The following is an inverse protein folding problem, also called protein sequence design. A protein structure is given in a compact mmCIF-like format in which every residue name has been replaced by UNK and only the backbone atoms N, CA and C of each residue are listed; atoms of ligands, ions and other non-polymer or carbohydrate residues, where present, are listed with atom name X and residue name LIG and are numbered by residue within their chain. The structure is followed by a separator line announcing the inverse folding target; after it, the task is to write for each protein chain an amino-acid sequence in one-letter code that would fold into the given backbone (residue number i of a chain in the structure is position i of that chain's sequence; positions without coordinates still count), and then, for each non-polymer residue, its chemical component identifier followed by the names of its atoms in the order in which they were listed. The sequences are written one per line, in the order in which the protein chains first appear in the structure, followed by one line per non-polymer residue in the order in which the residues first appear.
data_IF_464806314895
#
_entry.id   IF_464806314895
#
_cell.length_a   1.000
_cell.length_b   1.000
_cell.length_c   1.000
_cell.angle_alpha   90.00
_cell.angle_beta   90.00
_cell.angle_gamma   90.00
#
_symmetry.space_group_name_H-M   'P 1'
#
loop_
_entity.id
_entity.type
_entity.pdbx_description
1 polymer ?
#
# COMPACT_ATOMS: atom_id res chain seq x y z
N UNK A 1 37.17 -70.63 14.37
CA UNK A 1 36.61 -68.92 15.17
C UNK A 1 37.12 -68.22 14.35
N UNK A 2 36.36 -67.98 13.35
CA UNK A 2 36.55 -67.17 12.16
C UNK A 2 34.51 -66.41 11.96
N UNK A 3 33.48 -66.76 12.06
CA UNK A 3 32.43 -66.41 11.48
C UNK A 3 31.63 -65.24 12.29
N UNK A 4 31.85 -65.49 13.87
CA UNK A 4 31.63 -63.48 14.63
C UNK A 4 32.28 -62.51 15.02
N UNK A 5 33.45 -62.69 14.36
CA UNK A 5 33.89 -61.27 14.25
C UNK A 5 33.08 -60.71 13.22
N UNK A 6 33.01 -61.16 12.03
CA UNK A 6 32.32 -60.42 10.84
C UNK A 6 30.58 -59.93 10.86
N UNK A 7 29.79 -60.41 12.00
CA UNK A 7 28.50 -60.00 12.26
C UNK A 7 28.68 -58.99 13.17
N UNK A 8 29.87 -58.59 14.09
CA UNK A 8 29.97 -57.67 15.04
C UNK A 8 30.45 -56.59 14.20
N UNK A 9 31.05 -56.30 13.40
CA UNK A 9 31.15 -55.72 12.38
C UNK A 9 30.56 -54.66 11.52
N UNK A 10 29.83 -55.48 10.95
CA UNK A 10 28.42 -55.42 10.03
C UNK A 10 27.48 -54.44 11.18
N UNK A 11 27.11 -54.77 12.48
CA UNK A 11 26.29 -54.39 13.22
C UNK A 11 26.70 -52.91 14.09
N UNK A 12 27.97 -53.01 14.33
CA UNK A 12 28.84 -52.02 14.53
C UNK A 12 28.68 -51.04 13.04
N UNK A 13 29.21 -51.17 12.00
CA UNK A 13 29.05 -49.95 11.12
C UNK A 13 27.69 -49.52 10.29
N UNK A 14 26.53 -50.50 10.48
CA UNK A 14 25.19 -49.84 10.40
C UNK A 14 25.06 -49.30 11.67
N UNK A 15 25.08 -49.28 13.00
CA UNK A 15 24.49 -48.23 14.28
C UNK A 15 25.57 -46.88 14.03
N UNK A 16 26.32 -46.88 13.09
CA UNK A 16 27.35 -45.99 13.32
C UNK A 16 26.75 -44.86 12.11
N UNK A 17 26.31 -45.86 10.76
CA UNK A 17 25.66 -45.34 9.56
C UNK A 17 24.41 -44.50 10.36
N UNK A 18 23.52 -45.31 11.27
CA UNK A 18 21.98 -44.71 11.77
C UNK A 18 22.58 -43.48 12.34
N UNK A 19 23.40 -43.04 13.11
CA UNK A 19 23.98 -42.64 13.82
C UNK A 19 25.01 -41.16 13.30
N UNK A 20 25.18 -41.59 12.28
CA UNK A 20 25.89 -40.46 11.17
C UNK A 20 24.32 -39.85 10.74
N UNK A 21 23.36 -40.87 10.41
CA UNK A 21 22.15 -40.02 9.41
C UNK A 21 21.17 -39.33 10.28
N UNK A 22 21.61 -39.85 11.67
CA UNK A 22 20.48 -39.31 12.94
C UNK A 22 20.92 -37.64 13.43
N UNK A 23 22.15 -37.59 12.84
CA UNK A 23 22.86 -36.22 13.32
C UNK A 23 23.21 -35.69 12.18
N UNK A 24 22.56 -35.80 10.74
CA UNK A 24 22.53 -34.83 9.88
C UNK A 24 20.91 -34.69 9.59
N UNK A 25 19.98 -35.07 10.32
CA UNK A 25 18.37 -34.62 10.81
C UNK A 25 18.34 -34.62 11.92
N UNK A 26 19.13 -33.90 12.63
CA UNK A 26 18.76 -32.63 13.78
C UNK A 26 18.45 -31.44 12.61
N UNK A 27 17.36 -30.89 13.19
CA UNK A 27 16.72 -29.80 12.12
C UNK A 27 17.80 -28.78 12.61
N UNK A 28 18.40 -28.28 11.65
CA UNK A 28 19.39 -26.70 12.24
C UNK A 28 17.85 -25.83 12.83
N UNK A 29 18.92 -25.85 14.55
CA UNK A 29 17.85 -24.49 14.58
C UNK A 29 17.92 -23.23 13.62
N UNK A 30 16.69 -23.35 13.15
CA UNK A 30 16.23 -22.29 12.82
C UNK A 30 16.54 -21.07 13.59
N UNK A 31 17.62 -20.79 14.04
CA UNK A 31 17.20 -19.19 15.15
C UNK A 31 16.41 -18.22 14.61
N UNK A 32 15.62 -18.50 14.19
CA UNK A 32 14.15 -17.36 13.90
C UNK A 32 14.80 -15.92 14.60
N UNK A 33 15.45 -15.23 13.52
CA UNK A 33 15.82 -13.67 13.73
C UNK A 33 14.94 -13.18 14.48
N UNK A 34 15.23 -13.27 15.68
CA UNK A 34 13.80 -12.36 16.33
C UNK A 34 13.90 -10.63 15.84
N UNK A 35 13.42 -10.76 14.85
CA UNK A 35 13.25 -9.35 14.43
C UNK A 35 12.58 -8.30 15.24
N UNK A 36 13.01 -7.52 15.75
CA UNK A 36 12.16 -6.42 16.76
C UNK A 36 11.23 -5.76 16.16
N UNK A 37 10.03 -5.09 16.60
CA UNK A 37 9.49 -4.13 15.92
C UNK A 37 9.68 -2.47 15.96
N UNK A 38 10.07 -2.42 14.97
CA UNK A 38 10.74 -1.26 15.07
C UNK A 38 9.67 0.34 15.02
N UNK A 39 8.76 -0.39 14.99
CA UNK A 39 7.19 0.96 15.19
C UNK A 39 6.03 -0.03 14.38
N UNK A 40 4.65 0.61 13.78
CA UNK A 40 3.80 0.48 13.03
C UNK A 40 3.83 0.92 11.65
N UNK A 41 4.89 1.14 10.95
CA UNK A 41 5.29 1.99 9.98
C UNK A 41 4.69 2.82 9.38
N UNK A 42 5.31 3.56 8.09
CA UNK A 42 4.56 4.61 7.51
C UNK A 42 3.80 3.71 6.15
N UNK A 43 2.81 4.57 5.59
CA UNK A 43 2.09 4.71 4.50
C UNK A 43 2.62 3.72 3.51
N UNK A 44 3.95 4.00 3.38
CA UNK A 44 4.39 3.56 1.90
C UNK A 44 4.53 2.19 2.09
N UNK A 45 5.00 1.51 3.57
CA UNK A 45 5.15 0.05 4.07
C UNK A 45 4.31 -0.90 3.67
N UNK A 46 3.00 -0.44 3.07
CA UNK A 46 1.91 -0.90 3.27
C UNK A 46 1.36 -1.73 1.79
N UNK A 47 1.34 -2.74 1.26
CA UNK A 47 0.63 -2.91 -0.05
C UNK A 47 -1.02 -2.83 -0.14
N UNK A 48 -1.80 -2.75 1.54
CA UNK A 48 -3.29 -2.22 1.05
C UNK A 48 -3.18 -1.67 3.00
N UNK A 49 -4.34 -0.17 3.07
CA UNK A 49 -4.86 0.52 3.99
C UNK A 49 -6.29 0.17 3.81
N UNK A 50 -7.00 -0.19 4.72
CA UNK A 50 -8.48 -0.47 4.65
C UNK A 50 -8.64 0.01 6.15
N UNK A 51 -9.41 1.16 5.98
CA UNK A 51 -10.04 2.55 7.09
C UNK A 51 -11.38 1.80 7.68
N UNK A 52 -11.72 0.28 6.81
CA UNK A 52 -12.88 -0.18 7.79
C UNK A 52 -12.54 -1.74 7.58
N UNK A 53 -13.68 -2.78 7.48
CA UNK A 53 -13.75 -4.13 7.24
C UNK A 53 -13.14 -4.40 5.80
N UNK A 54 -12.51 -5.75 6.12
CA UNK A 54 -11.98 -6.14 5.61
C UNK A 54 -12.21 -7.55 5.02
N UNK A 55 -12.68 -8.27 4.13
CA UNK A 55 -13.03 -9.25 4.24
C UNK A 55 -13.10 -10.06 2.31
N UNK A 56 -12.28 -11.40 2.60
CA UNK A 56 -11.57 -12.22 1.51
C UNK A 56 -11.74 -13.41 1.50
N UNK A 57 -12.54 -14.18 0.44
CA UNK A 57 -12.79 -15.75 0.14
C UNK A 57 -11.66 -16.27 -0.80
N UNK A 58 -10.31 -16.56 -0.48
CA UNK A 58 -9.44 -17.24 -1.51
C UNK A 58 -8.56 -15.51 -2.04
N UNK A 59 -7.79 -16.49 -2.71
CA UNK A 59 -6.52 -14.82 -2.90
C UNK A 59 -5.51 -14.86 -2.21
N UNK A 60 -4.89 -13.80 -1.81
CA UNK A 60 -3.83 -13.26 -1.52
C UNK A 60 -3.92 -11.71 -1.11
N UNK A 61 -2.89 -11.36 -0.75
CA UNK A 61 -2.07 -9.92 -1.02
C UNK A 61 -0.64 -9.45 -0.46
N UNK A 62 0.17 -9.64 -1.97
CA UNK A 62 1.74 -9.88 -2.05
C UNK A 62 2.46 -9.25 -0.57
N UNK A 63 2.14 -8.29 -0.31
CA UNK A 63 2.94 -7.31 0.57
C UNK A 63 2.03 -7.27 2.20
N UNK A 64 2.01 -6.38 3.25
CA UNK A 64 2.24 -6.07 3.40
C UNK A 64 0.68 -5.45 3.69
N UNK A 65 -0.23 -5.76 5.08
CA UNK A 65 -1.91 -5.25 5.34
C UNK A 65 -1.96 -4.17 6.36
N UNK A 66 -2.82 -3.39 6.66
CA UNK A 66 -3.29 -2.56 7.40
C UNK A 66 -4.87 -2.62 7.35
N UNK A 67 -5.14 -2.91 8.85
CA UNK A 67 -7.01 -2.81 8.81
C UNK A 67 -7.90 -2.35 9.88
N UNK A 68 -8.32 -1.24 9.80
CA UNK A 68 -8.49 -0.44 11.01
C UNK A 68 -10.36 -1.06 11.40
N UNK A 69 -10.90 -2.08 10.68
CA UNK A 69 -12.21 -2.54 11.10
C UNK A 69 -11.85 -4.20 11.20
N UNK A 70 -12.72 -4.83 11.31
CA UNK A 70 -12.64 -6.52 11.54
C UNK A 70 -12.03 -6.69 9.91
N UNK A 71 -11.48 -8.04 10.60
CA UNK A 71 -11.05 -9.10 9.63
C UNK A 71 -12.16 -10.20 9.65
N UNK A 72 -12.46 -10.93 8.37
CA UNK A 72 -13.05 -11.95 8.10
C UNK A 72 -12.08 -12.68 6.68
N UNK A 73 -11.21 -13.65 7.02
CA UNK A 73 -10.28 -14.27 5.75
C UNK A 73 -10.77 -15.27 5.73
N UNK A 74 -10.50 -16.18 4.90
CA UNK A 74 -10.43 -17.96 4.72
C UNK A 74 -9.70 -17.72 3.35
N UNK A 75 -9.27 -19.04 3.15
CA UNK A 75 -8.46 -19.39 1.93
C UNK A 75 -7.39 -18.13 1.74
N UNK A 76 -7.26 -17.66 2.68
CA UNK A 76 -6.51 -16.26 2.32
C UNK A 76 -5.38 -16.07 2.97
N UNK A 77 -4.13 -15.21 2.16
CA UNK A 77 -2.66 -15.32 2.62
C UNK A 77 -2.33 -13.58 2.19
N UNK A 78 -1.84 -13.49 3.48
CA UNK A 78 -0.92 -12.17 3.83
C UNK A 78 0.38 -12.23 3.79
N UNK A 79 1.00 -11.21 2.85
CA UNK A 79 2.57 -11.50 2.53
C UNK A 79 2.88 -12.44 1.47
N UNK A 80 1.70 -13.18 0.71
CA UNK A 80 1.79 -14.08 -0.36
C UNK A 80 2.47 -13.92 -1.55
N UNK A 81 3.81 -14.86 -1.20
CA UNK A 81 4.94 -14.63 -1.88
C UNK A 81 4.82 -14.23 -3.42
N UNK A 82 5.68 -12.90 -3.54
CA UNK A 82 5.76 -12.58 -4.72
C UNK A 82 7.18 -13.15 -5.02
N UNK A 83 7.48 -14.10 -5.41
CA UNK A 83 8.61 -15.50 -5.69
C UNK A 83 9.38 -14.95 -6.94
N UNK A 84 9.58 -13.34 -7.13
CA UNK A 84 10.02 -13.05 -8.62
C UNK A 84 11.09 -12.19 -8.54
N UNK A 85 11.54 -11.59 -7.36
CA UNK A 85 12.48 -10.78 -7.66
C UNK A 85 11.93 -9.28 -8.25
N UNK A 86 10.56 -9.57 -8.07
CA UNK A 86 10.25 -7.65 -8.44
C UNK A 86 10.11 -6.92 -7.36
N UNK A 87 9.57 -5.86 -7.33
CA UNK A 87 9.51 -4.63 -6.30
C UNK A 87 8.47 -5.06 -5.43
N UNK A 88 9.23 -5.48 -4.47
CA UNK A 88 7.81 -6.10 -3.38
C UNK A 88 7.90 -4.89 -2.44
N UNK A 89 6.51 -4.43 -2.30
CA UNK A 89 6.40 -3.58 -1.18
C UNK A 89 6.23 -4.19 0.07
N UNK A 90 6.80 -3.36 1.41
CA UNK A 90 6.70 -3.87 2.18
C UNK A 90 7.59 -5.58 2.49
N UNK A 91 7.78 -5.94 1.79
CA UNK A 91 8.99 -7.43 2.11
C UNK A 91 10.33 -6.78 2.56
N UNK A 92 11.13 -6.04 1.92
CA UNK A 92 12.32 -5.30 3.01
C UNK A 92 11.92 -4.80 3.88
N UNK A 93 10.53 -3.71 4.34
CA UNK A 93 10.72 -3.23 5.46
C UNK A 93 10.13 -4.36 6.59
N UNK A 94 9.20 -5.22 5.84
CA UNK A 94 9.14 -6.46 6.72
C UNK A 94 10.28 -6.64 7.52
N UNK A 95 11.07 -7.74 6.91
CA UNK A 95 12.30 -7.42 7.46
C UNK A 95 13.33 -6.83 8.43
N UNK A 96 13.20 -5.68 8.16
CA UNK A 96 13.50 -4.67 8.99
C UNK A 96 12.80 -4.63 9.98
N UNK A 97 11.65 -5.17 10.40
CA UNK A 97 10.99 -5.18 11.57
C UNK A 97 9.52 -4.18 11.75
N UNK A 98 8.79 -3.78 10.71
CA UNK A 98 7.65 -3.19 10.34
C UNK A 98 6.50 -4.62 10.10
N UNK A 99 5.19 -3.85 10.95
CA UNK A 99 4.83 -5.34 10.78
C UNK A 99 4.03 -5.53 8.90
N UNK A 100 3.64 -6.67 8.98
CA UNK A 100 3.11 -7.40 7.87
C UNK A 100 1.67 -7.83 7.97
N UNK A 101 1.28 -7.48 9.17
CA UNK A 101 -0.31 -7.13 9.38
C UNK A 101 -0.70 -6.41 10.75
N UNK A 102 -0.98 -5.24 10.25
CA UNK A 102 -1.65 -4.39 11.50
C UNK A 102 -3.20 -4.16 11.56
N UNK A 103 -3.53 -5.09 12.31
CA UNK A 103 -5.07 -5.02 12.74
C UNK A 103 -5.60 -4.57 14.31
N UNK A 104 -6.72 -3.39 13.98
CA UNK A 104 -7.29 -2.46 15.08
C UNK A 104 -8.58 -3.48 15.47
N UNK A 105 -9.11 -3.89 14.72
CA UNK A 105 -10.57 -4.64 14.81
C UNK A 105 -10.33 -5.79 15.56
N UNK A 106 -11.19 -6.88 14.51
CA UNK A 106 -11.09 -8.53 15.12
C UNK A 106 -10.93 -9.13 13.92
N UNK A 107 -10.61 -10.80 14.24
CA UNK A 107 -10.36 -11.36 13.51
C UNK A 107 -11.16 -12.53 13.31
N UNK A 108 -12.23 -13.05 12.12
CA UNK A 108 -13.09 -13.68 12.19
C UNK A 108 -12.98 -14.70 11.08
N UNK A 109 -13.42 -15.83 10.88
CA UNK A 109 -13.52 -16.89 9.95
C UNK A 109 -14.57 -17.65 9.64
N UNK A 110 -15.58 -17.05 8.74
CA UNK A 110 -16.80 -17.47 8.79
C UNK A 110 -16.77 -18.69 7.34
N UNK A 111 -15.96 -19.09 7.46
CA UNK A 111 -15.12 -20.50 6.62
C UNK A 111 -14.67 -21.34 6.69
N UNK A 112 -14.28 -22.53 6.91
CA UNK A 112 -13.17 -23.63 7.29
C UNK A 112 -11.97 -23.31 6.92
N UNK A 113 -11.83 -22.74 5.56
CA UNK A 113 -10.36 -22.43 5.27
C UNK A 113 -9.00 -21.68 5.78
N UNK A 114 -7.76 -22.04 5.80
CA UNK A 114 -6.64 -21.34 6.65
C UNK A 114 -6.55 -19.53 6.18
N UNK A 115 -6.40 -19.02 7.41
CA UNK A 115 -6.23 -17.43 7.14
C UNK A 115 -4.26 -17.28 7.51
N UNK A 116 -3.90 -17.39 6.43
CA UNK A 116 -2.09 -17.19 6.85
C UNK A 116 -1.62 -16.08 6.70
N UNK A 117 -0.90 -15.74 7.53
CA UNK A 117 0.36 -14.76 7.58
C UNK A 117 1.66 -15.50 7.10
N UNK A 118 2.12 -15.24 5.91
CA UNK A 118 3.05 -15.97 5.15
C UNK A 118 4.57 -15.65 6.13
N UNK A 119 4.73 -14.45 6.25
CA UNK A 119 5.71 -13.87 6.62
C UNK A 119 5.99 -12.91 7.83
N UNK A 120 6.65 -12.74 8.78
CA UNK A 120 7.25 -10.96 9.37
C UNK A 120 5.87 -10.66 10.59
N UNK A 121 6.12 -9.68 11.44
CA UNK A 121 5.39 -9.46 12.78
C UNK A 121 3.95 -8.90 12.21
N UNK A 122 3.09 -9.68 13.15
CA UNK A 122 1.42 -9.16 13.43
C UNK A 122 1.46 -8.02 14.13
N UNK A 123 0.89 -7.53 14.26
CA UNK A 123 0.82 -6.33 15.38
C UNK A 123 -0.82 -6.06 15.39
N UNK A 124 -1.31 -6.76 16.56
CA UNK A 124 -3.08 -6.42 16.99
C UNK A 124 -3.59 -5.91 18.49
N UNK A 125 -4.68 -6.37 19.04
CA UNK A 125 -5.03 -5.97 20.25
C UNK A 125 -5.11 -7.53 20.51
N UNK A 126 -5.17 -7.49 22.13
CA UNK A 126 -5.23 -9.14 22.83
C UNK A 126 -6.42 -9.85 22.10
N UNK A 127 -7.41 -8.87 22.08
CA UNK A 127 -8.91 -9.01 21.90
C UNK A 127 -9.09 -9.65 20.13
N UNK A 128 -7.94 -9.34 19.29
CA UNK A 128 -8.59 -9.32 18.32
C UNK A 128 -8.87 -10.93 17.49
N UNK A 129 -7.68 -11.57 17.83
CA UNK A 129 -7.92 -13.04 17.78
C UNK A 129 -7.80 -13.92 18.96
N UNK A 130 -9.33 -13.90 19.89
CA UNK A 130 -9.58 -15.12 21.06
C UNK A 130 -9.30 -16.45 20.44
N UNK A 131 -9.59 -16.82 18.93
CA UNK A 131 -10.10 -18.12 18.61
C UNK A 131 -8.71 -18.65 17.92
N UNK A 132 -7.38 -17.99 18.07
CA UNK A 132 -6.27 -18.30 17.40
C UNK A 132 -6.74 -18.87 16.01
N UNK A 133 -7.19 -17.84 14.95
CA UNK A 133 -7.14 -18.18 14.19
C UNK A 133 -6.36 -18.24 12.97
N UNK A 134 -5.76 -16.98 13.30
CA UNK A 134 -4.41 -16.85 12.31
C UNK A 134 -3.48 -17.83 12.67
N UNK A 135 -2.60 -18.23 11.53
CA UNK A 135 -1.72 -19.27 11.38
C UNK A 135 -0.29 -18.53 10.62
N UNK A 136 0.85 -19.02 10.44
CA UNK A 136 2.04 -19.11 10.01
C UNK A 136 2.65 -17.49 9.68
N UNK A 137 2.85 -17.28 10.91
CA UNK A 137 3.41 -15.89 11.42
C UNK A 137 4.55 -15.95 12.03
N UNK A 138 5.52 -15.16 11.76
CA UNK A 138 6.81 -15.54 12.90
C UNK A 138 6.63 -14.52 13.85
N UNK A 139 5.84 -14.07 14.59
CA UNK A 139 5.70 -12.98 16.13
C UNK A 139 4.31 -12.15 16.08
N UNK A 140 3.72 -12.41 16.84
CA UNK A 140 2.68 -11.48 17.54
C UNK A 140 3.11 -10.40 18.54
N UNK A 141 2.91 -9.25 18.23
CA UNK A 141 3.08 -7.88 19.04
C UNK A 141 1.54 -7.03 19.42
N UNK A 142 1.49 -7.20 20.99
CA UNK A 142 0.16 -6.62 20.96
C UNK A 142 0.40 -5.33 21.37
N UNK A 143 -0.57 -4.23 21.15
CA UNK A 143 -0.39 -3.18 21.17
C UNK A 143 -2.60 -2.56 21.68
N UNK A 144 -2.14 -1.48 22.39
CA UNK A 144 -3.38 -0.38 22.70
C UNK A 144 -3.92 -0.71 21.62
N UNK A 145 -5.32 -0.36 21.27
CA UNK A 145 -6.31 0.21 20.41
C UNK A 145 -5.72 1.29 19.81
N UNK A 146 -5.85 2.07 20.71
CA UNK A 146 -5.52 3.48 20.65
C UNK A 146 -4.26 3.71 20.12
N UNK A 147 -3.58 3.40 20.39
CA UNK A 147 -2.35 3.59 19.54
C UNK A 147 -2.34 3.07 18.07
N UNK A 148 -2.60 1.73 17.84
CA UNK A 148 -2.87 1.02 16.41
C UNK A 148 -4.41 2.70 15.83
N UNK A 149 -5.37 3.03 16.33
CA UNK A 149 -6.08 3.73 15.87
C UNK A 149 -5.55 5.28 15.16
N UNK A 150 -4.00 5.49 16.03
CA UNK A 150 -3.75 6.87 15.95
C UNK A 150 -3.27 6.76 14.70
N UNK A 151 -2.34 5.44 14.50
CA UNK A 151 -1.96 5.22 13.26
C UNK A 151 -2.44 5.44 12.02
N UNK A 152 -3.81 4.77 12.08
CA UNK A 152 -4.90 5.18 11.04
C UNK A 152 -5.34 6.46 10.80
N UNK A 153 -5.47 7.34 11.69
CA UNK A 153 -5.61 8.80 11.49
C UNK A 153 -4.28 9.64 10.74
N UNK A 154 -2.91 8.90 10.80
CA UNK A 154 -1.91 9.83 10.26
C UNK A 154 -1.92 9.18 8.56
N UNK A 155 -2.27 7.55 8.50
CA UNK A 155 -2.46 7.28 7.31
C UNK A 155 -3.79 7.69 6.49
N UNK A 156 -4.60 8.36 7.17
CA UNK A 156 -5.91 8.71 6.52
C UNK A 156 -5.86 10.39 6.24
N UNK A 157 -4.87 11.13 6.91
CA UNK A 157 -4.96 12.30 6.52
C UNK A 157 -3.71 12.71 5.08
N UNK A 158 -2.22 11.28 4.87
CA UNK A 158 -1.72 11.19 4.03
C UNK A 158 -2.68 10.73 2.69
N UNK A 159 -3.92 10.08 2.76
CA UNK A 159 -4.75 9.16 1.63
C UNK A 159 -5.23 10.77 0.94
N UNK A 160 -6.13 11.68 2.46
CA UNK A 160 -6.61 12.68 1.90
C UNK A 160 -6.32 13.56 1.51
N UNK A 161 -4.21 13.50 1.90
CA UNK A 161 -4.00 15.01 1.18
C UNK A 161 -3.35 14.49 -0.60
N UNK A 162 -3.01 12.95 -0.38
CA UNK A 162 -3.43 12.87 -1.91
C UNK A 162 -4.43 13.16 -2.75
N UNK A 163 -5.32 12.94 -2.26
CA UNK A 163 -6.62 13.21 -3.09
C UNK A 163 -6.65 14.80 -3.36
N UNK A 164 -6.76 15.50 -2.52
CA UNK A 164 -6.63 16.84 -2.41
C UNK A 164 -5.74 17.25 -3.57
N UNK A 165 -4.41 16.76 -3.61
CA UNK A 165 -3.79 16.94 -4.42
C UNK A 165 -3.65 16.79 -5.78
N UNK A 166 -4.56 15.85 -5.91
CA UNK A 166 -4.80 14.84 -7.12
C UNK A 166 -6.01 16.02 -7.55
N UNK A 167 -7.41 16.23 -7.08
CA UNK A 167 -8.31 16.98 -7.05
C UNK A 167 -7.42 18.41 -8.49
N UNK A 168 -7.03 19.19 -7.65
CA UNK A 168 -6.08 20.54 -7.87
C UNK A 168 -5.45 20.07 -9.56
N UNK A 169 -4.85 19.14 -9.67
CA UNK A 169 -4.06 18.84 -11.33
C UNK A 169 -5.36 18.55 -12.24
N UNK A 170 -6.72 17.89 -11.80
CA UNK A 170 -7.68 18.26 -12.97
C UNK A 170 -8.19 19.56 -13.48
N UNK A 171 -7.33 21.05 -12.94
CA UNK A 171 -7.43 22.30 -13.60
C UNK A 171 -6.97 22.69 -14.57
N UNK A 172 -5.65 21.90 -14.85
CA UNK A 172 -4.75 22.68 -15.84
C UNK A 172 -4.19 22.04 -17.01
N UNK A 173 -4.50 20.40 -17.31
CA UNK A 173 -4.33 19.28 -18.06
C UNK A 173 -5.09 18.88 -18.82
N UNK A 174 -5.12 18.74 -20.27
CA UNK A 174 -6.04 17.54 -21.20
C UNK A 174 -5.96 16.71 -21.09
N UNK A 175 -6.40 15.81 -20.86
CA UNK A 175 -6.77 14.79 -20.71
C UNK A 175 -7.07 13.16 -21.54
N UNK A 176 -6.43 11.98 -20.88
CA UNK A 176 -6.74 11.06 -21.54
C UNK A 176 -8.43 10.47 -21.61
N UNK A 177 -8.42 10.27 -23.00
CA UNK A 177 -10.02 9.73 -23.28
C UNK A 177 -9.73 8.03 -23.12
N UNK A 178 -11.05 8.06 -22.24
CA UNK A 178 -11.28 6.87 -21.81
C UNK A 178 -12.21 6.42 -22.72
N UNK A 179 -11.44 5.66 -23.94
CA UNK A 179 -12.03 4.77 -25.77
C UNK A 179 -11.92 3.88 -25.44
N UNK A 180 -13.54 3.12 -26.54
CA UNK A 180 -13.10 2.33 -27.35
C UNK A 180 -12.02 2.34 -28.16
N UNK A 181 -10.89 2.19 -28.04
CA UNK A 181 -9.85 2.16 -29.41
C UNK A 181 -8.11 3.20 -29.16
N UNK A 182 -7.96 2.25 -29.58
CA UNK A 182 -6.42 2.88 -30.26
C UNK A 182 -6.12 3.85 -30.42
N UNK A 183 -5.44 5.03 -30.44
CA UNK A 183 -5.31 6.00 -31.48
C UNK A 183 -5.10 7.35 -31.55
N UNK A 184 -6.00 7.57 -30.37
CA UNK A 184 -6.04 8.90 -30.16
C UNK A 184 -4.85 9.90 -29.49
N UNK A 185 -4.64 10.40 -30.85
CA UNK A 185 -3.36 11.76 -30.37
C UNK A 185 -3.38 12.38 -28.82
N UNK A 186 -2.62 12.34 -28.02
CA UNK A 186 -3.19 13.02 -27.01
C UNK A 186 -1.93 13.84 -26.53
N UNK A 187 -1.85 15.27 -26.36
CA UNK A 187 -1.00 15.83 -26.04
C UNK A 187 -0.66 15.76 -24.53
N UNK A 188 0.72 15.80 -24.35
CA UNK A 188 1.63 15.24 -23.07
C UNK A 188 1.38 16.16 -21.94
N UNK A 189 0.76 16.86 -21.20
CA UNK A 189 1.21 17.28 -19.80
C UNK A 189 1.99 15.89 -18.78
N UNK A 190 2.40 16.30 -18.14
CA UNK A 190 3.35 15.76 -16.88
C UNK A 190 2.42 14.92 -16.17
N UNK A 191 1.47 15.27 -15.60
CA UNK A 191 0.34 15.02 -14.89
C UNK A 191 -1.27 15.27 -15.44
N UNK A 192 -1.70 13.93 -16.01
CA UNK A 192 -2.52 13.43 -16.59
C UNK A 192 -3.91 13.40 -15.50
N UNK A 193 -5.17 14.51 -15.93
CA UNK A 193 -6.58 14.23 -15.40
C UNK A 193 -7.53 14.24 -16.40
N UNK A 194 -8.56 13.01 -16.64
CA UNK A 194 -9.63 12.76 -17.17
C UNK A 194 -10.58 14.18 -17.07
N UNK A 195 -10.90 14.56 -18.20
CA UNK A 195 -11.84 15.11 -17.74
C UNK A 195 -13.83 14.21 -18.09
N UNK A 196 -13.08 13.32 -18.46
CA UNK A 196 -14.58 12.31 -19.09
C UNK A 196 -14.74 11.37 -17.77
N UNK A 197 -13.53 11.77 -16.94
CA UNK A 197 -13.75 11.17 -15.44
C UNK A 197 -14.72 12.14 -14.22
N UNK A 198 -14.38 13.20 -14.56
CA UNK A 198 -15.45 14.09 -13.59
C UNK A 198 -16.88 14.35 -13.90
N UNK A 199 -17.41 14.79 -12.79
CA UNK A 199 -18.68 15.18 -13.39
C UNK A 199 -19.90 14.54 -13.13
N UNK A 200 -19.73 13.64 -13.02
CA UNK A 200 -20.47 11.62 -13.36
C UNK A 200 -20.57 11.59 -11.86
N UNK A 201 -21.89 10.95 -11.54
CA UNK A 201 -22.05 10.00 -10.37
C UNK A 201 -21.82 8.63 -10.51
N UNK A 202 -21.96 7.85 -11.52
CA UNK A 202 -20.85 6.76 -11.87
C UNK A 202 -20.27 6.47 -13.03
N UNK A 203 -18.86 5.87 -13.30
CA UNK A 203 -18.30 5.98 -14.00
C UNK A 203 -17.70 4.33 -14.34
N UNK A 204 -17.71 3.85 -15.58
CA UNK A 204 -17.15 2.65 -15.56
C UNK A 204 -16.16 3.06 -16.81
N UNK A 205 -14.87 2.45 -16.35
CA UNK A 205 -13.60 2.45 -16.77
C UNK A 205 -13.44 1.51 -17.48
N UNK A 206 -13.00 1.33 -18.82
CA UNK A 206 -12.84 0.39 -19.83
C UNK A 206 -11.52 0.46 -19.97
N UNK A 207 -11.58 0.80 -21.48
CA UNK A 207 -9.90 0.98 -22.04
C UNK A 207 -9.44 2.13 -21.74
N UNK A 208 -8.20 2.30 -21.18
CA UNK A 208 -7.36 3.29 -20.31
C UNK A 208 -6.19 3.39 -21.79
N UNK A 209 -5.73 4.68 -22.31
CA UNK A 209 -5.02 5.03 -22.94
C UNK A 209 -4.07 5.90 -22.37
N UNK A 210 -3.20 5.96 -21.69
CA UNK A 210 -2.03 6.39 -21.67
C UNK A 210 -0.72 6.58 -22.23
N UNK A 211 -0.66 7.99 -22.67
CA UNK A 211 0.53 8.24 -23.82
C UNK A 211 1.47 8.41 -23.26
N UNK A 212 2.87 8.41 -24.04
CA UNK A 212 4.11 8.99 -23.50
C UNK A 212 4.65 8.98 -21.86
N UNK A 213 4.52 7.72 -21.47
CA UNK A 213 4.63 7.71 -19.92
C UNK A 213 5.98 7.68 -19.91
N UNK A 214 7.12 7.11 -20.32
CA UNK A 214 8.27 7.22 -20.44
C UNK A 214 8.38 8.75 -19.41
N UNK A 215 7.89 10.15 -20.17
CA UNK A 215 8.34 11.64 -19.93
C UNK A 215 7.76 11.76 -18.60
N UNK A 216 6.10 10.73 -18.15
CA UNK A 216 5.94 11.34 -16.98
C UNK A 216 6.52 11.21 -15.49
N UNK A 217 6.79 12.15 -14.89
CA UNK A 217 6.57 11.67 -13.26
C UNK A 217 5.46 11.46 -12.92
N UNK A 218 4.06 11.41 -12.85
CA UNK A 218 2.86 10.71 -12.38
C UNK A 218 1.62 10.53 -13.44
N UNK A 219 0.74 10.01 -13.28
CA UNK A 219 -0.77 9.68 -14.01
C UNK A 219 -1.05 9.62 -13.36
N UNK A 220 -2.29 11.04 -13.18
CA UNK A 220 -3.07 11.16 -11.97
C UNK A 220 -4.53 11.19 -12.48
N UNK A 221 -5.32 9.59 -12.63
CA UNK A 221 -6.63 9.14 -12.70
C UNK A 221 -7.40 9.92 -11.85
N UNK A 222 -8.14 11.20 -12.24
CA UNK A 222 -9.04 11.66 -10.89
C UNK A 222 -10.52 11.62 -10.86
N UNK A 223 -11.14 10.30 -10.20
CA UNK A 223 -12.72 11.20 -10.64
C UNK A 223 -13.93 11.64 -9.57
N UNK A 224 -14.68 12.43 -9.22
CA UNK A 224 -15.38 12.51 -8.49
C UNK A 224 -16.93 11.70 -8.53
N UNK A 225 -16.66 10.59 -9.19
CA UNK A 225 -17.98 9.84 -8.91
C UNK A 225 -18.26 9.22 -7.79
N UNK A 226 -19.12 8.72 -7.34
CA UNK A 226 -19.47 7.73 -6.07
C UNK A 226 -19.68 6.49 -6.51
N UNK A 227 -19.58 6.46 -7.72
CA UNK A 227 -19.38 5.03 -7.98
C UNK A 227 -18.54 4.87 -9.12
N UNK A 228 -17.74 3.48 -9.36
CA UNK A 228 -16.70 3.56 -10.24
C UNK A 228 -16.88 2.31 -10.43
N UNK A 229 -16.24 1.59 -11.74
CA UNK A 229 -16.57 -0.06 -11.80
C UNK A 229 -15.70 -0.47 -13.28
N UNK A 230 -14.81 -0.79 -12.88
CA UNK A 230 -13.67 -1.32 -13.72
C UNK A 230 -13.54 -2.78 -14.08
N UNK A 231 -13.88 -2.91 -15.65
CA UNK A 231 -14.57 -3.71 -16.34
C UNK A 231 -14.38 -3.72 -17.73
N UNK A 232 -14.41 -5.02 -18.47
CA UNK A 232 -14.58 -5.43 -20.34
C UNK A 232 -13.43 -4.18 -20.33
N UNK A 233 -12.39 -4.23 -19.73
CA UNK A 233 -11.40 -3.33 -20.81
C UNK A 233 -9.48 -3.36 -19.99
N UNK A 234 -8.69 -2.53 -20.92
CA UNK A 234 -7.36 -2.63 -20.14
C UNK A 234 -6.51 -1.56 -20.26
N UNK A 235 -5.72 -1.64 -19.60
CA UNK A 235 -4.57 0.09 -19.72
C UNK A 235 -3.66 -0.44 -21.26
N UNK A 236 -3.96 0.63 -22.16
CA UNK A 236 -2.89 0.83 -23.03
C UNK A 236 -2.10 1.44 -22.77
N UNK A 237 -1.01 1.77 -23.23
CA UNK A 237 0.12 3.06 -22.82
C UNK A 237 1.21 2.89 -24.36
N UNK A 238 1.65 4.25 -23.96
CA UNK A 238 2.40 4.25 -25.53
C UNK A 238 3.95 5.01 -24.76
N UNK A 239 5.06 4.16 -24.85
CA UNK A 239 6.59 4.96 -24.53
C UNK A 239 7.26 5.34 -25.35
N UNK A 240 6.80 5.78 -26.60
CA UNK A 240 7.92 6.23 -27.34
C UNK A 240 7.10 7.71 -28.00
N UNK A 241 5.98 8.11 -27.22
CA UNK A 241 5.56 9.24 -27.96
C UNK A 241 5.45 9.19 -28.97
N UNK A 242 4.68 7.84 -30.18
CA UNK A 242 4.23 7.87 -31.30
C UNK A 242 2.76 8.27 -31.38
N UNK A 243 2.02 8.73 -30.24
CA UNK A 243 0.66 8.91 -30.43
C UNK A 243 -0.88 7.87 -30.42
N UNK A 244 0.24 6.77 -30.48
CA UNK A 244 -0.52 5.42 -30.51
C UNK A 244 -0.49 4.80 -29.35
N UNK A 245 -1.08 3.62 -28.61
CA UNK A 245 -0.87 2.65 -27.74
C UNK A 245 0.11 1.73 -28.40
N UNK A 246 1.89 1.44 -28.06
CA UNK A 246 2.57 0.58 -28.59
C UNK A 246 2.45 -0.79 -27.64
N UNK A 247 1.70 -0.80 -26.81
CA UNK A 247 1.54 -1.77 -25.94
C UNK A 247 0.62 -2.59 -25.08
N UNK A 248 0.11 -3.74 -24.55
CA UNK A 248 -1.08 -3.21 -23.58
C UNK A 248 -0.43 -3.45 -22.04
N UNK A 249 -0.72 -3.24 -20.98
CA UNK A 249 -0.29 -3.88 -20.06
C UNK A 249 -0.73 -5.00 -19.78
N UNK A 250 0.17 -5.90 -19.13
CA UNK A 250 0.25 -7.59 -19.07
C UNK A 250 0.48 -7.87 -17.98
N UNK A 251 -1.16 -7.96 -17.15
CA UNK A 251 -1.14 -7.90 -15.72
C UNK A 251 -0.43 -9.37 -15.59
N UNK A 252 -0.59 -10.65 -16.25
CA UNK A 252 -0.65 -11.83 -15.70
C UNK A 252 1.10 -11.77 -15.83
N UNK A 253 2.37 -11.53 -15.97
CA UNK A 253 3.56 -10.97 -16.21
C UNK A 253 4.18 -9.97 -14.92
N UNK A 254 3.97 -9.13 -14.44
CA UNK A 254 3.58 -8.48 -13.40
C UNK A 254 5.66 -8.28 -12.94
N UNK A 255 6.19 -9.43 -12.57
CA UNK A 255 7.50 -9.38 -12.03
C UNK A 255 8.43 -9.74 -12.72
N UNK A 256 8.29 -9.10 -14.50
CA UNK A 256 9.32 -9.68 -15.09
C UNK A 256 9.85 -7.94 -15.37
N UNK A 257 11.50 -7.80 -15.01
CA UNK A 257 12.03 -6.81 -15.25
C UNK A 257 12.29 -6.11 -16.15
N UNK A 258 12.19 -6.42 -17.10
CA UNK A 258 12.04 -5.95 -18.33
C UNK A 258 10.56 -6.03 -19.14
N UNK A 259 9.59 -5.89 -18.45
CA UNK A 259 8.43 -5.45 -18.46
C UNK A 259 8.13 -4.32 -18.63
N UNK A 260 7.56 -3.40 -19.93
CA UNK A 260 7.30 -2.11 -19.72
C UNK A 260 6.87 -1.40 -18.30
N UNK A 261 5.57 -2.10 -17.61
CA UNK A 261 5.27 -2.04 -16.96
C UNK A 261 5.51 -1.93 -15.21
N UNK A 262 6.78 -2.16 -15.13
CA UNK A 262 7.34 -1.72 -14.49
C UNK A 262 8.08 -0.39 -14.45
N UNK A 263 7.61 0.55 -15.57
CA UNK A 263 7.31 2.17 -15.67
C UNK A 263 6.13 2.43 -15.07
N UNK A 264 5.07 1.76 -14.79
CA UNK A 264 3.85 2.42 -15.11
C UNK A 264 3.35 2.28 -13.55
N UNK A 265 3.35 1.17 -12.61
CA UNK A 265 3.03 1.30 -11.22
C UNK A 265 3.57 1.89 -10.26
N UNK A 266 4.42 3.05 -10.44
CA UNK A 266 5.36 3.60 -9.42
C UNK A 266 4.80 4.76 -9.49
N UNK A 267 4.13 5.20 -10.70
CA UNK A 267 3.57 6.93 -11.36
C UNK A 267 1.99 7.00 -11.48
N UNK A 268 1.34 5.92 -12.09
CA UNK A 268 0.05 6.13 -11.69
C UNK A 268 -1.28 6.16 -10.53
N UNK A 269 -1.59 7.04 -10.16
CA UNK A 269 -2.06 7.39 -9.49
C UNK A 269 -4.21 6.76 -9.52
N UNK A 270 -4.90 6.82 -9.01
CA UNK A 270 -6.30 6.64 -9.26
C UNK A 270 -6.96 6.94 -8.07
N UNK A 271 -7.15 8.40 -8.14
CA UNK A 271 -7.62 9.47 -6.99
C UNK A 271 -9.13 9.36 -7.06
N UNK A 272 -10.13 8.73 -6.02
CA UNK A 272 -11.54 8.90 -5.68
C UNK A 272 -12.02 9.22 -4.77
N UNK A 273 -12.02 10.78 -4.08
CA UNK A 273 -12.08 11.10 -2.93
C UNK A 273 -13.57 10.66 -2.13
N UNK A 274 -14.44 10.99 -3.57
CA UNK A 274 -15.74 10.68 -2.79
C UNK A 274 -16.38 9.61 -3.62
N UNK A 275 -15.92 8.75 -3.70
CA UNK A 275 -16.03 7.25 -4.27
C UNK A 275 -16.84 6.73 -3.14
N UNK A 276 -18.06 6.05 -3.21
CA UNK A 276 -17.99 5.26 -2.09
C UNK A 276 -18.36 3.55 -2.52
N UNK A 277 -18.07 3.36 -3.52
CA UNK A 277 -18.43 1.78 -4.06
C UNK A 277 -17.25 2.28 -5.43
N UNK A 278 -16.25 1.14 -5.36
CA UNK A 278 -15.96 0.40 -6.07
C UNK A 278 -15.69 -0.68 -6.60
N UNK A 279 -15.72 -1.11 -7.95
CA UNK A 279 -15.91 -2.94 -8.21
C UNK A 279 -14.87 -3.12 -9.45
N UNK A 280 -14.24 -4.03 -8.89
CA UNK A 280 -13.45 -4.34 -9.97
C UNK A 280 -13.96 -6.54 -10.58
N UNK A 281 -14.09 -6.50 -12.02
CA UNK A 281 -14.60 -8.04 -12.08
C UNK A 281 -13.58 -8.35 -13.70
N UNK A 282 -12.44 -9.40 -13.44
CA UNK A 282 -11.51 -9.54 -13.97
C UNK A 282 -10.29 -8.55 -14.60
N UNK A 283 -10.67 -7.12 -13.77
CA UNK A 283 -9.51 -5.85 -14.74
C UNK A 283 -8.48 -6.45 -14.09
N UNK A 284 -7.12 -5.56 -14.42
CA UNK A 284 -5.81 -5.29 -14.24
C UNK A 284 -5.53 -3.99 -14.03
N UNK A 285 -6.09 -3.92 -12.81
CA UNK A 285 -5.78 -2.15 -12.71
C UNK A 285 -4.31 -1.87 -12.26
N UNK A 286 -3.65 -0.97 -12.86
CA UNK A 286 -1.86 -0.39 -12.69
C UNK A 286 -2.02 0.87 -12.05
N UNK A 287 -1.15 1.08 -10.75
CA UNK A 287 -0.54 1.77 -10.25
C UNK A 287 -1.98 2.05 -8.74
N UNK A 288 -2.03 2.87 -8.14
CA UNK A 288 -1.98 3.05 -6.49
C UNK A 288 -3.21 3.59 -6.51
N UNK A 289 -4.28 3.23 -5.95
CA UNK A 289 -5.99 3.58 -5.33
C UNK A 289 -6.20 3.92 -4.16
N UNK A 290 -6.21 5.10 -4.15
CA UNK A 290 -6.71 6.11 -3.27
C UNK A 290 -8.68 6.52 -3.05
N UNK A 291 -8.97 5.64 -2.06
CA UNK A 291 -10.36 5.80 -2.23
C UNK A 291 -10.69 5.92 -0.66
N UNK A 292 -10.47 6.38 -0.07
CA UNK A 292 -11.03 5.99 1.57
C UNK A 292 -11.91 6.13 2.10
N UNK A 293 -13.15 6.23 1.47
CA UNK A 293 -14.27 6.29 1.49
C UNK A 293 -15.16 5.09 1.18
N UNK A 294 -14.85 4.46 -0.19
CA UNK A 294 -15.16 3.65 -0.59
C UNK A 294 -15.00 2.09 -0.44
N UNK A 295 -15.88 0.77 -1.37
CA UNK A 295 -16.32 0.11 -0.35
C UNK A 295 -15.37 -0.81 -1.81
N UNK A 296 -14.62 -1.36 -1.63
CA UNK A 296 -14.60 -2.05 -2.95
C UNK A 296 -14.35 -3.64 -2.79
N UNK A 297 -15.50 -4.10 -3.96
CA UNK A 297 -15.83 -5.46 -4.46
C UNK A 297 -15.12 -5.43 -5.45
N UNK A 298 -14.25 -6.24 -4.99
CA UNK A 298 -12.52 -7.15 -5.78
C UNK A 298 -13.15 -8.70 -5.98
N UNK A 299 -13.29 -8.76 -7.41
CA UNK A 299 -13.66 -10.02 -7.93
C UNK A 299 -13.03 -10.48 -9.57
N UNK A 300 -11.78 -11.00 -9.17
CA UNK A 300 -10.72 -11.93 -9.76
C UNK A 300 -9.96 -10.63 -10.32
N UNK A 301 -9.14 -10.79 -11.01
CA UNK A 301 -8.66 -9.83 -11.56
C UNK A 301 -7.09 -9.44 -10.40
N UNK A 302 -6.63 -8.15 -10.84
CA UNK A 302 -5.86 -7.84 -9.79
C UNK A 302 -5.88 -6.38 -9.66
N UNK A 303 -5.49 -6.02 -8.53
CA UNK A 303 -4.33 -4.29 -8.62
C UNK A 303 -3.24 -4.33 -8.55
N UNK A 304 -2.06 -3.85 -8.96
CA UNK A 304 -0.94 -3.89 -9.18
C UNK A 304 -0.21 -2.48 -9.07
N UNK A 305 -0.58 -2.41 -7.53
CA UNK A 305 -0.03 -1.09 -6.88
C UNK A 305 -0.84 -0.86 -5.52
N UNK A 306 -0.48 0.00 -4.72
CA UNK A 306 -1.22 -0.09 -3.25
C UNK A 306 -2.13 0.38 -3.03
N UNK A 307 -2.93 0.07 -2.19
CA UNK A 307 -4.52 0.03 -2.20
C UNK A 307 -4.92 0.75 -1.00
N UNK A 308 -5.52 1.80 -0.74
CA UNK A 308 -6.08 2.76 0.26
C UNK A 308 -7.31 3.42 -0.23
N UNK A 309 -8.36 2.71 0.83
CA UNK A 309 -9.86 2.06 0.65
C UNK A 309 -10.28 2.28 2.02
N UNK A 310 -11.60 2.63 1.85
CA UNK A 310 -12.98 2.21 3.09
C UNK A 310 -12.82 1.02 3.34
N UNK A 311 -13.43 0.28 2.75
CA UNK A 311 -13.44 -1.20 2.88
C UNK A 311 -12.92 -2.07 1.79
N UNK A 312 -12.57 -3.13 1.50
CA UNK A 312 -12.07 -3.99 1.06
C UNK A 312 -12.74 -5.41 0.89
N UNK A 313 -13.50 -5.44 0.18
CA UNK A 313 -14.05 -7.20 -0.19
C UNK A 313 -13.33 -8.22 -1.18
N UNK A 314 -12.17 -8.86 -1.42
CA UNK A 314 -12.18 -9.86 -2.32
C UNK A 314 -12.38 -11.50 -2.21
N UNK A 315 -12.63 -11.75 -3.89
CA UNK A 315 -13.68 -12.86 -3.98
C UNK A 315 -13.17 -13.28 -5.85
N UNK A 316 -12.94 -14.54 -5.76
CA UNK A 316 -12.93 -15.13 -7.18
C UNK A 316 -11.61 -14.95 -7.11
N UNK A 317 -10.78 -15.09 -6.68
CA UNK A 317 -8.91 -15.24 -6.85
C UNK A 317 -8.63 -14.11 -7.28
N UNK A 318 -9.30 -12.73 -6.68
CA UNK A 318 -8.43 -11.42 -6.90
C UNK A 318 -7.13 -11.63 -5.96
N UNK A 319 -6.31 -10.24 -6.95
CA UNK A 319 -4.62 -10.78 -6.36
C UNK A 319 -4.45 -8.98 -5.87
N UNK A 320 -3.93 -8.79 -4.47
CA UNK A 320 -3.35 -7.09 -4.39
C UNK A 320 -1.82 -7.69 -4.62
N UNK A 321 -1.20 -7.37 -6.05
CA UNK A 321 -0.05 -6.93 -6.19
C UNK A 321 1.34 -5.99 -5.61
N UNK A 322 2.36 -6.63 -4.93
CA UNK A 322 2.92 -6.33 -4.16
C UNK A 322 3.94 -4.94 -4.52
N UNK A 323 3.48 -3.69 -5.26
CA UNK A 323 3.73 -2.52 -6.17
C UNK A 323 3.85 -1.29 -5.36
N UNK A 324 5.01 -0.67 -5.51
CA UNK A 324 4.91 0.31 -4.99
C UNK A 324 4.93 1.71 -5.61
N UNK A 325 4.43 2.88 -5.20
CA UNK A 325 4.00 4.44 -5.60
C UNK A 325 5.50 4.71 -5.34
N UNK A 326 5.91 5.75 -6.22
CA UNK A 326 7.28 6.86 -5.91
C UNK A 326 6.56 7.80 -5.09
N UNK A 327 6.65 6.85 -3.70
CA UNK A 327 6.35 8.43 -2.65
C UNK A 327 7.15 9.46 -2.74
N UNK A 328 8.56 9.32 -2.94
CA UNK A 328 9.69 9.97 -2.55
C UNK A 328 9.64 11.17 -3.80
N UNK A 329 9.28 10.80 -4.98
CA UNK A 329 8.87 11.90 -6.07
C UNK A 329 7.88 12.79 -5.90
N UNK A 330 6.63 11.73 -5.54
CA UNK A 330 4.86 12.45 -4.89
C UNK A 330 4.86 13.38 -4.04
N UNK A 331 5.63 12.90 -3.03
CA UNK A 331 5.93 14.25 -1.94
C UNK A 331 7.00 15.83 -2.60
N UNK A 332 7.67 15.54 -3.77
CA UNK A 332 8.03 16.34 -4.22
C UNK A 332 6.63 17.77 -4.84
N UNK A 333 5.83 17.25 -4.69
CA UNK A 333 4.77 17.69 -5.92
C UNK A 333 3.54 18.07 -4.87
N UNK A 334 3.35 17.43 -3.66
CA UNK A 334 2.51 18.06 -2.20
C UNK A 334 2.99 18.76 -1.98
N UNK A 335 1.70 19.08 -1.06
CA UNK A 335 1.39 20.56 -0.06
C UNK A 335 1.28 19.72 0.76
N UNK A 336 1.22 20.79 2.02
CA UNK A 336 1.41 20.69 4.01
C UNK A 336 1.55 22.25 4.48
N UNK A 337 0.93 21.79 5.60
CA UNK A 337 0.51 22.62 6.55
C UNK A 337 1.32 22.83 7.85
N UNK A 338 1.96 23.86 8.09
CA UNK A 338 2.85 23.61 9.35
C UNK A 338 1.64 24.50 10.69
N UNK A 339 1.18 23.15 11.70
CA UNK A 339 0.36 24.18 12.89
C UNK A 339 1.73 24.22 14.16
N UNK A 340 1.64 25.52 14.23
CA UNK A 340 2.32 26.18 15.44
C UNK A 340 1.96 26.27 16.52
N UNK A 341 1.74 25.67 17.86
CA UNK A 341 1.47 25.66 18.72
C UNK A 341 2.38 26.69 20.05
N UNK A 342 1.85 27.95 20.44
CA UNK A 342 2.99 28.52 21.63
C UNK A 342 2.36 28.33 22.94
N UNK A 343 2.95 28.11 23.45
CA UNK A 343 2.85 28.19 25.05
C UNK A 343 3.53 28.52 26.01
N UNK A 344 3.74 29.00 27.39
CA UNK A 344 4.28 29.42 28.09
C UNK A 344 5.22 28.46 28.71
N UNK A 345 6.49 28.68 29.08
CA UNK A 345 7.65 27.64 29.16
C UNK A 345 7.53 26.90 30.84
N UNK A 346 6.92 27.77 31.28
CA UNK A 346 6.62 26.99 32.82
C UNK A 346 5.36 27.01 33.31
N UNK A 347 4.42 27.34 32.67
CA UNK A 347 2.77 26.62 32.82
C UNK A 347 2.71 26.58 30.85
N UNK A 348 2.44 25.09 30.61
CA UNK A 348 2.35 24.36 29.18
C UNK A 348 0.16 24.84 28.94
N UNK A 349 -0.29 25.11 29.47
CA UNK A 349 -1.57 25.11 29.59
C UNK A 349 -1.96 26.56 29.24
N UNK A 350 -0.83 27.23 29.92
CA UNK A 350 -1.63 28.99 29.77
C UNK A 350 -0.39 29.20 28.03
N UNK A 351 -1.46 29.61 27.14
CA UNK A 351 -1.47 29.83 25.78
C UNK A 351 -1.06 31.68 25.44
N UNK A 352 -0.10 31.05 24.42
CA UNK A 352 0.29 32.65 24.25
C UNK A 352 0.19 33.04 22.36
N UNK A 353 -0.94 34.45 22.39
CA UNK A 353 -1.00 34.93 21.34
C UNK A 353 0.06 35.82 20.91
N UNK A 354 -0.26 36.34 19.71
CA UNK A 354 0.78 37.09 18.83
C UNK A 354 2.15 37.18 18.84
N UNK A 355 2.28 35.56 19.36
CA UNK A 355 3.67 35.26 18.97
C UNK A 355 4.19 34.84 17.45
N UNK A 356 4.99 35.67 16.71
CA UNK A 356 5.45 35.57 14.92
C UNK A 356 6.87 34.45 14.82
N UNK A 357 6.76 34.12 13.80
CA UNK A 357 7.49 33.01 13.71
C UNK A 357 7.58 33.08 11.79
N UNK A 358 8.66 32.62 11.97
CA UNK A 358 8.92 32.93 10.19
C UNK A 358 9.23 31.45 9.97
N UNK A 359 8.79 30.87 8.46
CA UNK A 359 8.77 29.51 8.40
C UNK A 359 10.40 30.03 7.09
N UNK A 360 11.03 29.00 7.07
CA UNK A 360 12.01 29.29 6.50
C UNK A 360 12.63 27.75 5.59
N UNK A 361 12.83 27.53 4.26
CA UNK A 361 12.63 26.67 3.40
C UNK A 361 14.78 26.41 3.76
N UNK A 362 14.87 25.12 3.47
CA UNK A 362 15.94 24.46 2.76
C UNK A 362 17.27 25.55 2.04
N UNK A 363 16.69 26.67 1.52
CA UNK A 363 17.75 27.56 1.37
C UNK A 363 17.88 28.44 1.95
N UNK A 364 17.69 28.95 3.22
CA UNK A 364 17.38 29.88 3.82
C UNK A 364 16.16 31.36 4.15
N UNK A 365 15.47 30.85 2.98
CA UNK A 365 14.71 31.93 2.75
C UNK A 365 13.47 31.72 3.01
N UNK A 366 12.43 32.83 3.97
CA UNK A 366 11.71 33.21 4.55
C UNK A 366 10.29 32.86 3.25
N UNK A 367 9.54 31.64 3.80
CA UNK A 367 8.77 31.18 2.56
C UNK A 367 7.50 31.84 3.29
N UNK A 368 7.28 32.09 4.52
CA UNK A 368 5.83 32.49 5.06
C UNK A 368 6.09 33.27 6.79
N UNK A 369 5.24 33.70 7.41
CA UNK A 369 5.69 34.77 8.13
C UNK A 369 4.28 34.27 8.92
N UNK A 370 4.28 33.76 10.21
CA UNK A 370 2.80 33.73 11.15
C UNK A 370 3.06 34.17 12.54
N UNK A 371 1.70 34.90 12.90
CA UNK A 371 1.31 35.07 13.65
C UNK A 371 0.21 34.12 14.64
N UNK A 372 0.38 34.03 15.92
CA UNK A 372 -0.36 32.77 16.94
C UNK A 372 -2.14 33.85 17.69
N UNK A 373 -2.98 33.21 17.19
CA UNK A 373 -4.31 33.98 17.98
C UNK A 373 -4.38 33.20 18.92
N UNK A 374 -5.12 34.27 19.86
CA UNK A 374 -5.98 33.47 21.35
C UNK A 374 -5.71 32.49 22.17
N UNK A 375 -5.82 31.62 21.01
CA UNK A 375 -5.46 29.99 21.54
C UNK A 375 -4.38 29.44 21.15
N UNK A 376 -3.14 30.72 20.93
CA UNK A 376 -1.78 30.30 20.93
C UNK A 376 -1.49 29.67 19.64
N UNK A 377 -2.03 29.67 18.88
CA UNK A 377 -1.99 28.53 17.33
C UNK A 377 -1.85 29.31 16.22
N UNK A 378 -0.98 29.05 15.55
CA UNK A 378 -0.50 29.60 13.81
C UNK A 378 -0.76 28.31 12.98
N UNK A 379 -1.33 28.93 11.50
CA UNK A 379 -1.33 27.45 10.80
C UNK A 379 -0.86 28.15 9.24
N UNK A 380 0.27 27.31 8.73
CA UNK A 380 0.76 28.04 7.31
C UNK A 380 -0.55 28.02 6.44
N UNK A 381 -0.55 28.75 5.27
CA UNK A 381 -0.90 28.43 3.67
C UNK A 381 -0.54 26.82 3.86
N UNK A 382 -1.15 26.34 2.10
CA UNK A 382 0.06 25.31 1.54
C UNK A 382 1.12 25.17 1.11
N UNK A 383 2.34 24.52 2.16
CA UNK A 383 3.56 24.23 1.71
C UNK A 383 4.25 23.16 0.65
N UNK A 384 4.71 24.12 0.08
CA UNK A 384 5.57 22.65 -1.17
C UNK A 384 6.05 21.52 0.20
N UNK A 385 6.21 20.42 0.07
CA UNK A 385 6.58 19.19 1.07
C UNK A 385 8.28 19.66 0.82
N UNK A 386 9.06 19.60 1.91
CA UNK A 386 10.29 20.15 2.03
C UNK A 386 10.42 20.25 3.48
N UNK A 387 11.77 20.12 3.87
CA UNK A 387 12.56 21.20 5.05
C UNK A 387 12.22 22.24 5.39
N UNK A 388 11.98 22.58 6.85
CA UNK A 388 11.36 23.64 7.30
C UNK A 388 11.62 23.78 8.01
N UNK A 389 12.31 24.72 8.99
CA UNK A 389 12.85 25.60 10.27
C UNK A 389 11.72 26.70 10.73
N UNK A 390 11.52 26.86 11.97
CA UNK A 390 10.83 27.25 12.38
C UNK A 390 11.52 28.62 13.58
N UNK A 391 11.42 29.84 12.97
CA UNK A 391 12.51 30.70 13.62
C UNK A 391 11.35 31.97 14.30
#
# INVERSE_FOLDING_TARGET
MRPQLKKISIHFMVFLLTCVNLVIYLPKEVHASTVELKGLGNISHYNAVVFGNHSAIGGDIEGAIAIQGDMDASGYTVVGAATGGGNIVGERWIDEGYPSLLLSGKMKKSRGESFIVQHGIVVMTKEADLNNILQSYNRIVYKEKSEIDAKFNEFRNIVDQVNRDASQCKTNNPVPKMSYGIGEDMKNPNIYVSSEMTGKSSLEVRDVYLPNVDNKDFIVMYSDATEIAFKNGSILYDTNNVGTATDVVQTSQPYNPHSPFNKLYEKVIWAFPNAKKITTDGYGVVGSVFAPNAVLEAKGGSINGQIFVGELHQRGGFEGHNFQLNWKNWNKHGTGKVKIKKVDTKNIDKRLAGAKFNIVDGNEKVVEKLETDEKGEAISKDLPIGEYKIV
#
